data_IF_416231865409
#
_entry.id   IF_416231865409
#
_cell.length_a   1.000
_cell.length_b   1.000
_cell.length_c   1.000
_cell.angle_alpha   90.00
_cell.angle_beta   90.00
_cell.angle_gamma   90.00
#
_symmetry.space_group_name_H-M   'P 1'
#
loop_
_entity.id
_entity.type
_entity.pdbx_description
1 polymer ?
#
# COMPACT_ATOMS: atom_id res chain seq x y z
N UNK A 1 5.56 -1.01 11.63
CA UNK A 1 4.23 -1.33 10.79
C UNK A 1 3.44 -1.82 12.02
N UNK A 2 2.56 -0.73 12.17
CA UNK A 2 1.21 -1.74 13.34
C UNK A 2 -0.03 -2.31 12.78
N UNK A 3 -0.87 -3.17 12.94
CA UNK A 3 -2.02 -3.55 11.70
C UNK A 3 -2.41 -4.66 12.69
N UNK A 4 -3.85 -5.08 11.92
CA UNK A 4 -4.45 -6.19 12.76
C UNK A 4 -4.88 -7.29 11.72
N UNK A 5 -5.25 -7.15 10.41
CA UNK A 5 -5.54 -7.93 9.18
C UNK A 5 -4.74 -8.45 8.51
N UNK A 6 -4.80 -9.25 7.38
CA UNK A 6 -3.37 -9.59 6.48
C UNK A 6 -3.28 -8.43 5.20
N UNK A 7 -3.83 -7.48 5.54
CA UNK A 7 -3.22 -6.17 4.44
C UNK A 7 -1.54 -6.35 5.07
N UNK A 8 -1.49 -5.75 6.29
CA UNK A 8 -0.48 -5.45 6.82
C UNK A 8 1.13 -6.45 6.94
N UNK A 9 0.56 -7.78 6.82
CA UNK A 9 1.79 -8.92 6.61
C UNK A 9 1.73 -8.93 4.90
N UNK A 10 0.99 -8.69 4.24
CA UNK A 10 1.13 -8.44 2.53
C UNK A 10 2.37 -7.39 2.12
N UNK A 11 1.70 -5.90 2.95
CA UNK A 11 2.70 -4.86 2.75
C UNK A 11 3.88 -5.37 3.11
N UNK A 12 4.62 -5.79 4.44
CA UNK A 12 5.39 -6.38 4.80
C UNK A 12 6.38 -7.05 3.99
N UNK A 13 5.50 -8.55 3.38
CA UNK A 13 6.22 -9.48 2.49
C UNK A 13 6.60 -8.58 1.38
N UNK A 14 6.13 -7.70 0.82
CA UNK A 14 6.45 -6.85 -0.54
C UNK A 14 7.73 -6.22 -0.20
N UNK A 15 7.88 -5.33 1.12
CA UNK A 15 8.75 -4.32 1.08
C UNK A 15 9.96 -5.38 1.54
N UNK A 16 9.82 -6.33 2.33
CA UNK A 16 11.47 -6.69 2.35
C UNK A 16 11.67 -7.70 1.37
N UNK A 17 10.81 -7.69 0.22
CA UNK A 17 10.93 -8.75 -0.41
C UNK A 17 10.99 -10.00 -0.38
N UNK A 18 10.38 -10.96 0.68
CA UNK A 18 10.25 -12.02 1.06
C UNK A 18 10.01 -13.16 -0.24
N UNK A 19 10.78 -13.89 -0.51
CA UNK A 19 11.06 -14.62 -1.53
C UNK A 19 9.69 -15.45 -1.83
N UNK A 20 9.29 -16.22 -0.75
CA UNK A 20 7.70 -17.10 -0.62
C UNK A 20 6.12 -16.04 -0.75
N UNK A 21 6.40 -14.54 -0.30
CA UNK A 21 5.21 -13.36 -0.80
C UNK A 21 4.45 -13.45 -2.32
N UNK A 22 5.51 -13.57 -3.70
CA UNK A 22 4.63 -14.08 -4.66
C UNK A 22 4.30 -15.11 -4.91
N UNK A 23 3.01 -16.10 -5.16
CA UNK A 23 3.48 -17.49 -5.71
C UNK A 23 2.11 -17.53 -7.09
N UNK A 24 1.56 -16.49 -7.26
CA UNK A 24 0.44 -16.11 -8.06
C UNK A 24 1.22 -16.91 -9.62
N UNK A 25 2.22 -16.68 -10.01
CA UNK A 25 2.72 -17.15 -11.20
C UNK A 25 3.12 -18.85 -11.21
N UNK A 26 3.06 -19.71 -10.34
CA UNK A 26 3.21 -20.72 -9.62
C UNK A 26 4.15 -21.16 -10.43
N UNK A 27 4.34 -22.25 -11.49
CA UNK A 27 5.88 -22.90 -12.33
C UNK A 27 6.34 -21.91 -13.27
N UNK A 28 5.23 -20.89 -13.65
CA UNK A 28 5.95 -19.62 -14.24
C UNK A 28 6.43 -18.69 -14.04
N UNK A 29 7.16 -18.93 -12.16
CA UNK A 29 7.18 -18.03 -11.91
C UNK A 29 9.19 -17.49 -12.33
N UNK A 30 9.17 -16.60 -12.61
CA UNK A 30 10.76 -15.99 -13.17
C UNK A 30 11.35 -14.87 -12.48
N UNK A 31 11.05 -15.09 -10.92
CA UNK A 31 11.27 -14.17 -9.97
C UNK A 31 11.72 -12.69 -10.09
N UNK A 32 10.79 -12.08 -10.65
CA UNK A 32 11.01 -10.76 -11.40
C UNK A 32 10.97 -10.07 -10.32
N UNK A 33 11.16 -10.15 -9.01
CA UNK A 33 11.53 -9.00 -8.20
C UNK A 33 12.73 -9.23 -7.54
N UNK A 34 13.81 -10.11 -7.76
CA UNK A 34 15.03 -10.97 -7.56
C UNK A 34 16.01 -10.21 -7.47
N UNK A 35 16.65 -9.44 -6.47
CA UNK A 35 17.77 -8.31 -6.77
C UNK A 35 17.28 -7.14 -6.97
N UNK A 36 15.90 -6.71 -7.36
CA UNK A 36 15.32 -4.99 -7.47
C UNK A 36 15.41 -4.85 -6.77
N UNK A 37 15.17 -5.09 -4.88
CA UNK A 37 15.20 -4.53 -3.98
C UNK A 37 14.72 -5.13 -2.54
N UNK A 38 15.21 -4.60 -1.79
CA UNK A 38 14.51 -5.41 -0.51
C UNK A 38 15.09 -4.28 1.15
N UNK A 39 14.12 -4.04 1.83
CA UNK A 39 14.07 -2.97 2.83
C UNK A 39 14.16 -3.86 4.37
N UNK A 40 14.95 -5.10 4.68
CA UNK A 40 14.66 -5.65 5.83
C UNK A 40 15.36 -4.60 6.76
N UNK A 41 16.52 -4.16 6.18
CA UNK A 41 17.45 -3.81 7.69
C UNK A 41 16.79 -2.49 7.57
N UNK A 42 15.91 -1.83 6.58
CA UNK A 42 15.34 -0.49 6.94
C UNK A 42 13.38 -0.39 7.96
N UNK A 43 13.33 -1.77 8.11
CA UNK A 43 11.87 -1.94 8.69
C UNK A 43 12.46 -2.05 10.20
N UNK A 44 11.87 -1.10 11.25
CA UNK A 44 12.23 -1.65 12.60
C UNK A 44 11.30 -2.81 13.66
N UNK A 45 10.08 -2.80 12.91
CA UNK A 45 9.48 -3.32 13.39
C UNK A 45 7.81 -3.77 12.81
N UNK A 46 7.02 -4.91 13.49
CA UNK A 46 5.79 -5.10 13.31
C UNK A 46 5.04 -5.61 14.13
N UNK A 47 3.69 -5.23 14.28
CA UNK A 47 2.98 -5.42 15.43
C UNK A 47 1.81 -6.09 14.51
N UNK A 48 1.27 -6.90 15.13
CA UNK A 48 0.04 -7.32 14.93
C UNK A 48 -0.85 -6.97 16.19
N UNK A 49 -2.08 -6.53 16.15
CA UNK A 49 -3.20 -6.06 17.32
C UNK A 49 -4.20 -7.16 17.03
N UNK A 50 -5.31 -7.21 17.88
CA UNK A 50 -6.05 -7.88 17.86
C UNK A 50 -7.00 -7.54 16.98
N UNK A 51 -7.89 -8.38 16.14
CA UNK A 51 -8.85 -7.89 15.26
C UNK A 51 -9.81 -6.85 15.97
N UNK A 52 -9.74 -5.46 14.91
CA UNK A 52 -11.24 -4.90 15.74
C UNK A 52 -12.48 -5.39 15.61
N UNK A 53 -12.92 -6.55 15.16
CA UNK A 53 -13.73 -6.95 15.47
C UNK A 53 -14.12 -7.35 16.56
N UNK A 54 -13.24 -8.21 17.48
CA UNK A 54 -13.12 -8.72 18.42
C UNK A 54 -13.16 -7.61 19.34
N UNK A 55 -12.90 -6.48 19.57
CA UNK A 55 -13.05 -5.64 20.22
C UNK A 55 -14.37 -4.41 20.68
N UNK A 56 -14.69 -4.31 21.47
CA UNK A 56 -15.77 -3.46 22.21
C UNK A 56 -15.72 -2.36 21.01
N UNK A 57 -17.06 -1.42 21.01
CA UNK A 57 -16.83 -0.64 19.98
C UNK A 57 -16.24 1.11 20.94
N UNK A 58 -16.05 1.37 21.81
CA UNK A 58 -15.70 1.96 22.51
C UNK A 58 -14.35 1.02 23.83
N UNK A 59 -13.32 1.85 23.17
CA UNK A 59 -12.39 1.07 24.73
C UNK A 59 -12.38 2.02 26.10
N UNK A 60 -12.73 1.47 26.93
CA UNK A 60 -12.95 2.04 28.03
C UNK A 60 -11.42 1.71 29.08
N UNK A 61 -10.84 0.80 28.42
CA UNK A 61 -9.78 0.54 29.17
C UNK A 61 -8.37 0.91 28.42
N UNK A 62 -7.26 1.13 28.78
CA UNK A 62 -5.84 1.98 28.91
C UNK A 62 -6.05 0.99 26.85
N UNK A 63 -5.81 1.81 25.77
CA UNK A 63 -5.27 1.27 24.30
C UNK A 63 -4.30 1.51 24.87
N UNK A 64 -3.29 1.84 25.54
CA UNK A 64 -1.06 1.23 25.83
C UNK A 64 -1.58 -0.47 26.05
N UNK A 65 -2.83 -0.98 26.39
CA UNK A 65 -2.67 -2.38 26.48
C UNK A 65 -2.62 -3.39 25.24
N UNK A 66 -3.61 -2.66 24.62
CA UNK A 66 -3.36 -3.28 22.91
C UNK A 66 -2.47 -3.49 22.18
N UNK A 67 -1.11 -2.00 22.86
CA UNK A 67 0.04 -2.03 22.25
C UNK A 67 1.43 -2.55 23.04
N UNK A 68 2.44 -2.55 21.25
CA UNK A 68 3.37 -3.51 22.45
C UNK A 68 4.03 -3.10 23.19
N UNK A 69 4.47 -3.39 24.52
CA UNK A 69 5.13 -2.96 25.33
C UNK A 69 6.56 -2.01 24.72
N UNK A 70 6.84 -2.17 23.76
CA UNK A 70 8.21 -1.22 23.57
C UNK A 70 8.01 -1.00 21.55
N UNK A 71 8.08 0.38 21.79
CA UNK A 71 7.86 0.86 20.45
C UNK A 71 9.30 1.05 19.76
N UNK A 72 10.43 0.85 18.71
CA UNK A 72 11.33 0.99 18.05
C UNK A 72 11.52 2.46 17.71
N UNK A 73 12.70 3.37 17.91
CA UNK A 73 12.55 4.37 17.14
C UNK A 73 12.60 4.13 15.78
N UNK A 74 11.64 4.82 15.39
CA UNK A 74 11.38 4.93 13.95
C UNK A 74 11.22 6.30 13.57
N UNK A 75 11.08 7.08 11.92
CA UNK A 75 11.00 7.78 11.35
C UNK A 75 9.44 7.78 11.22
N UNK A 76 9.00 6.81 10.78
CA UNK A 76 7.61 6.34 10.16
C UNK A 76 6.80 5.76 10.21
N UNK A 77 5.72 5.48 10.90
CA UNK A 77 4.51 4.33 11.02
C UNK A 77 3.46 4.24 9.98
N UNK A 78 3.62 3.06 9.18
CA UNK A 78 2.67 2.26 8.54
C UNK A 78 1.24 1.43 10.02
N UNK A 79 -0.18 2.32 9.43
CA UNK A 79 -1.46 1.86 10.63
C UNK A 79 -2.19 1.22 9.62
N UNK A 80 -2.63 0.23 9.63
CA UNK A 80 -3.44 -0.14 9.21
C UNK A 80 -4.81 -1.48 9.57
N UNK A 81 -5.94 -1.50 9.19
CA UNK A 81 -7.13 -1.53 10.06
C UNK A 81 -7.16 -2.23 11.69
N UNK A 82 -6.42 -1.07 11.93
CA UNK A 82 -6.24 -1.19 13.39
C UNK A 82 -8.11 -0.59 14.15
N UNK A 83 -8.45 -0.49 15.58
CA UNK A 83 -9.36 -0.19 15.76
C UNK A 83 -9.39 1.25 15.83
N UNK A 84 -10.74 2.24 16.19
CA UNK A 84 -10.98 3.68 15.95
C UNK A 84 -9.82 4.33 17.01
N UNK A 85 -10.90 3.79 18.46
CA UNK A 85 -10.17 4.66 19.22
C UNK A 85 -8.42 4.31 19.66
N UNK A 86 -7.39 3.42 19.12
CA UNK A 86 -6.17 2.70 19.30
C UNK A 86 -6.00 4.03 17.71
N UNK A 87 -6.31 4.32 16.68
CA UNK A 87 -5.64 4.87 16.00
C UNK A 87 -5.71 6.75 16.66
N UNK A 88 -6.52 6.97 17.37
CA UNK A 88 -7.01 8.07 18.03
C UNK A 88 -5.93 8.70 18.58
N UNK A 89 -5.46 7.74 19.49
CA UNK A 89 -4.42 7.59 20.55
C UNK A 89 -2.97 7.91 19.75
N UNK A 90 -2.90 6.29 19.24
CA UNK A 90 -1.78 6.22 18.58
C UNK A 90 -0.57 7.81 17.97
N UNK A 91 -0.95 8.49 17.79
CA UNK A 91 0.09 9.58 17.33
C UNK A 91 0.63 10.00 18.55
N UNK A 92 -0.30 10.01 19.37
CA UNK A 92 0.56 10.97 20.72
C UNK A 92 1.70 9.78 21.43
N UNK A 93 1.13 8.59 21.52
CA UNK A 93 1.96 7.10 22.00
C UNK A 93 3.33 7.32 21.05
N UNK A 94 3.32 7.25 19.70
CA UNK A 94 4.39 6.98 18.61
C UNK A 94 5.44 8.29 18.71
N UNK A 95 4.84 9.49 19.25
CA UNK A 95 5.96 11.02 18.64
C UNK A 95 6.80 10.30 20.15
N UNK A 96 7.20 9.67 21.20
CA UNK A 96 7.82 10.04 22.52
C UNK A 96 8.70 8.47 21.63
N UNK A 97 8.55 7.89 20.43
CA UNK A 97 9.37 6.72 20.23
C UNK A 97 10.10 7.37 18.59
N UNK A 98 9.74 8.81 18.47
CA UNK A 98 10.61 9.42 17.51
C UNK A 98 10.36 9.14 16.09
N UNK A 99 9.03 8.65 15.89
CA UNK A 99 7.91 8.83 14.84
C UNK A 99 7.58 10.37 14.09
N UNK A 100 7.79 10.49 13.25
CA UNK A 100 7.44 12.30 12.68
C UNK A 100 6.23 11.44 11.49
N UNK A 101 6.27 10.77 11.00
CA UNK A 101 5.31 11.27 10.05
C UNK A 101 4.28 9.38 10.37
N UNK A 102 2.99 9.25 9.84
CA UNK A 102 1.93 7.99 9.82
C UNK A 102 1.47 8.34 8.44
N UNK A 103 1.32 7.08 7.79
CA UNK A 103 0.64 6.63 6.70
C UNK A 103 -0.42 5.66 6.96
N UNK A 104 -1.71 6.02 7.03
CA UNK A 104 -3.06 5.22 7.61
C UNK A 104 -3.90 5.03 6.27
N UNK A 105 -3.27 3.88 5.51
CA UNK A 105 -4.01 3.77 3.87
C UNK A 105 -5.46 2.89 4.35
N UNK A 106 -6.53 3.15 3.66
CA UNK A 106 -8.01 2.40 3.73
C UNK A 106 -8.08 1.77 2.21
N UNK A 107 -8.18 0.45 2.81
CA UNK A 107 -8.24 -0.93 2.04
C UNK A 107 -9.50 -1.21 2.06
N UNK A 108 -10.58 -0.79 2.97
CA UNK A 108 -11.98 -1.10 3.43
C UNK A 108 -13.13 0.14 3.49
N UNK A 109 -13.96 -0.08 3.17
CA UNK A 109 -15.26 1.02 3.61
C UNK A 109 -15.17 1.51 4.97
N UNK A 110 -14.73 1.32 5.98
CA UNK A 110 -14.95 1.01 7.34
C UNK A 110 -14.36 3.02 7.61
N UNK A 111 -15.35 3.46 8.32
CA UNK A 111 -14.96 4.70 8.34
C UNK A 111 -13.95 5.15 9.87
N UNK A 112 -13.25 6.23 9.24
CA UNK A 112 -12.41 6.48 10.41
C UNK A 112 -12.66 8.48 10.78
N UNK A 113 -11.85 8.70 12.10
CA UNK A 113 -12.24 9.85 12.56
C UNK A 113 -11.07 10.39 11.55
N UNK A 114 -11.10 10.32 10.55
CA UNK A 114 -9.83 11.35 10.08
C UNK A 114 -9.78 13.03 10.63
N UNK A 115 -10.98 13.96 10.50
CA UNK A 115 -10.67 15.60 11.22
C UNK A 115 -9.73 15.20 12.31
N UNK A 116 -10.27 14.13 13.56
CA UNK A 116 -9.66 14.35 15.08
C UNK A 116 -8.38 14.10 15.18
N UNK A 117 -7.79 12.34 13.87
CA UNK A 117 -6.87 12.09 14.10
C UNK A 117 -5.77 13.20 13.25
N UNK A 118 -6.48 14.08 12.39
CA UNK A 118 -5.33 15.37 11.33
C UNK A 118 -4.97 16.08 12.86
N UNK A 119 -5.87 16.63 13.35
CA UNK A 119 -5.94 17.92 14.71
C UNK A 119 -5.37 16.96 15.63
N UNK A 120 -4.88 15.54 15.91
CA UNK A 120 -3.76 15.55 17.16
C UNK A 120 -3.16 14.94 16.29
N UNK A 121 -2.63 14.55 15.28
CA UNK A 121 -1.03 14.61 14.59
C UNK A 121 -0.77 15.95 14.16
N UNK A 122 -1.75 17.14 13.63
CA UNK A 122 -0.85 18.27 13.91
C UNK A 122 -0.58 19.01 15.30
N UNK A 123 -1.22 18.88 16.22
CA UNK A 123 -1.15 19.41 17.64
C UNK A 123 0.61 18.59 18.10
N UNK A 124 0.49 17.22 17.70
CA UNK A 124 1.96 16.41 18.23
C UNK A 124 3.16 16.55 16.95
N UNK A 125 2.60 17.24 15.81
CA UNK A 125 3.96 17.65 14.97
C UNK A 125 3.83 16.42 13.85
N UNK A 126 3.22 15.91 14.33
CA UNK A 126 3.26 14.50 13.22
C UNK A 126 2.53 14.64 11.74
N UNK A 127 3.37 14.62 10.69
CA UNK A 127 2.83 14.15 9.27
C UNK A 127 1.70 13.23 9.09
N UNK A 128 0.83 13.50 8.72
CA UNK A 128 -0.20 12.29 8.64
C UNK A 128 -0.92 12.04 7.08
N UNK A 129 -1.32 11.32 6.30
CA UNK A 129 -1.89 10.75 5.28
C UNK A 129 -2.97 9.64 5.24
N UNK A 130 -4.13 9.56 4.45
CA UNK A 130 -5.06 8.72 4.71
C UNK A 130 -4.96 7.97 2.99
N UNK A 131 -4.47 7.59 2.54
CA UNK A 131 -4.53 7.10 0.70
C UNK A 131 -5.50 6.08 0.84
N UNK A 132 -6.40 5.74 0.09
CA UNK A 132 -7.50 5.55 -0.62
C UNK A 132 -7.93 4.77 -1.50
N UNK A 133 -7.43 3.83 -2.15
CA UNK A 133 -6.39 2.76 -1.82
C UNK A 133 -5.02 3.18 -1.58
N UNK A 134 -4.43 2.29 -0.85
CA UNK A 134 -2.82 2.60 -0.21
C UNK A 134 -1.91 2.79 -1.40
N UNK A 135 -2.47 1.98 -3.02
CA UNK A 135 -2.06 2.69 -4.05
C UNK A 135 -2.37 3.97 -4.57
N UNK A 136 -2.97 5.14 -3.65
CA UNK A 136 -2.89 6.17 -4.37
C UNK A 136 -1.72 7.49 -3.14
N UNK A 137 -1.06 6.55 -2.63
CA UNK A 137 -0.17 7.75 -2.24
C UNK A 137 0.59 8.17 -2.78
N UNK A 138 0.55 9.14 -2.72
CA UNK A 138 1.33 9.99 -3.72
C UNK A 138 1.98 10.90 -2.83
N UNK A 139 3.59 11.43 -3.46
CA UNK A 139 4.32 12.90 -2.47
C UNK A 139 4.00 13.63 -2.58
N UNK A 140 3.81 14.38 -1.79
CA UNK A 140 3.35 15.51 -0.95
C UNK A 140 4.46 16.98 -0.82
N UNK A 141 4.48 17.91 -1.54
CA UNK A 141 5.32 18.97 -0.64
C UNK A 141 5.14 19.79 0.67
N UNK A 142 4.12 19.40 1.34
CA UNK A 142 4.36 20.03 2.71
C UNK A 142 4.34 18.60 4.01
N UNK A 143 4.81 17.08 3.08
CA UNK A 143 4.96 16.57 3.73
C UNK A 143 6.32 15.68 3.60
N UNK A 144 7.40 16.19 3.90
CA UNK A 144 9.19 15.83 3.67
C UNK A 144 9.14 14.34 3.66
N UNK A 145 8.61 13.54 5.06
CA UNK A 145 9.17 12.45 5.39
C UNK A 145 8.23 11.55 4.64
N UNK A 146 7.20 11.69 4.52
CA UNK A 146 6.19 11.10 3.58
C UNK A 146 7.07 10.71 2.48
N UNK A 147 6.94 12.06 2.04
CA UNK A 147 7.40 11.86 0.22
C UNK A 147 8.89 11.43 0.30
N UNK A 148 9.91 11.08 1.90
CA UNK A 148 11.03 10.52 1.53
C UNK A 148 10.96 9.02 1.54
N UNK A 149 9.33 8.67 1.96
CA UNK A 149 9.45 7.15 1.97
C UNK A 149 9.11 7.15 0.78
N UNK A 150 8.25 7.38 0.07
CA UNK A 150 7.54 6.86 -1.34
C UNK A 150 8.80 7.00 -2.34
N UNK A 151 9.78 7.88 -2.20
CA UNK A 151 11.11 8.28 -2.90
C UNK A 151 12.29 6.71 -2.62
N UNK A 152 12.30 6.68 -1.37
CA UNK A 152 13.47 5.67 -1.06
C UNK A 152 12.86 4.43 -1.25
N UNK A 153 11.44 4.19 -0.45
CA UNK A 153 11.36 2.50 -0.75
C UNK A 153 10.95 1.92 -2.08
N UNK A 154 10.33 3.31 -2.83
CA UNK A 154 9.43 3.15 -4.20
C UNK A 154 8.36 2.38 -4.26
N UNK A 155 7.78 3.02 -3.05
CA UNK A 155 6.48 2.08 -2.53
C UNK A 155 5.42 3.52 -2.59
N UNK A 156 3.83 3.15 -3.14
CA UNK A 156 3.13 4.20 -3.16
C UNK A 156 2.24 3.99 -4.63
N UNK A 157 1.70 5.12 -5.03
CA UNK A 157 0.71 5.58 -6.73
C UNK A 157 1.53 4.37 -7.77
N UNK A 158 1.61 3.57 -8.83
CA UNK A 158 2.59 2.56 -9.46
C UNK A 158 2.92 3.54 -10.65
N UNK A 159 4.25 3.68 -10.73
CA UNK A 159 4.71 4.26 -12.02
C UNK A 159 5.90 2.90 -12.36
N UNK A 160 5.76 3.24 -13.88
CA UNK A 160 6.15 2.09 -15.14
C UNK A 160 6.54 2.87 -16.07
N UNK A 161 7.81 2.01 -16.42
CA UNK A 161 7.84 2.33 -18.27
C UNK A 161 7.62 1.10 -18.87
N UNK A 162 7.00 1.05 -20.43
CA UNK A 162 6.67 -0.21 -21.12
C UNK A 162 7.46 0.52 -22.44
N UNK A 163 7.75 -0.86 -22.84
CA UNK A 163 8.64 -0.81 -23.97
C UNK A 163 7.59 -1.76 -24.99
N UNK A 164 7.34 -1.06 -26.17
CA UNK A 164 6.76 -2.04 -27.02
C UNK A 164 7.75 -2.02 -27.92
N UNK A 165 7.25 -3.56 -29.13
CA UNK A 165 8.24 -3.47 -30.37
C UNK A 165 7.36 -2.72 -31.68
N UNK A 166 7.98 -3.03 -32.83
CA UNK A 166 7.05 -2.59 -33.78
C UNK A 166 5.66 -2.62 -34.51
N UNK A 167 5.50 -4.04 -33.56
CA UNK A 167 4.39 -4.58 -33.77
C UNK A 167 2.94 -4.39 -32.68
N UNK A 168 3.83 -3.96 -31.89
CA UNK A 168 2.81 -3.43 -30.84
C UNK A 168 3.02 -4.35 -29.59
N UNK A 169 3.71 -5.32 -29.64
CA UNK A 169 4.02 -6.43 -28.63
C UNK A 169 4.99 -5.75 -27.58
N UNK A 170 4.10 -5.49 -26.07
CA UNK A 170 4.72 -5.46 -24.94
C UNK A 170 6.00 -6.38 -24.61
N UNK A 171 7.53 -5.60 -25.01
CA UNK A 171 8.73 -6.11 -24.64
C UNK A 171 8.92 -6.39 -23.19
N UNK A 172 8.91 -4.90 -22.86
CA UNK A 172 9.67 -5.05 -21.55
C UNK A 172 8.51 -4.09 -20.78
N UNK A 173 8.36 -4.09 -19.05
CA UNK A 173 7.70 -3.74 -18.53
C UNK A 173 8.28 -3.36 -17.09
N UNK A 174 9.16 -1.89 -17.03
CA UNK A 174 10.24 -1.44 -15.96
C UNK A 174 9.15 -1.18 -14.74
N UNK A 175 9.30 -1.51 -13.44
CA UNK A 175 8.64 -1.10 -12.34
C UNK A 175 9.46 -0.01 -11.87
N UNK A 176 9.53 1.18 -11.84
CA UNK A 176 10.06 2.46 -11.33
C UNK A 176 9.68 2.27 -9.77
N UNK A 177 7.98 2.47 -9.84
CA UNK A 177 7.68 2.04 -8.03
C UNK A 177 6.30 1.51 -8.14
N UNK A 178 6.47 0.58 -6.84
CA UNK A 178 5.30 -0.54 -6.66
C UNK A 178 3.88 -0.14 -6.11
N UNK A 179 3.19 -0.75 -6.32
CA UNK A 179 2.04 -0.74 -5.65
C UNK A 179 1.87 -1.37 -4.09
N UNK A 180 1.80 -0.87 -2.88
CA UNK A 180 1.94 -1.42 -1.33
C UNK A 180 2.45 -2.86 -1.86
N UNK A 181 0.73 -3.40 -1.90
CA UNK A 181 0.37 -4.72 -1.79
C UNK A 181 1.37 -5.73 -3.07
N UNK A 182 2.35 -5.08 -3.89
CA UNK A 182 2.83 -5.80 -4.76
C UNK A 182 2.49 -5.89 -6.16
N UNK A 183 0.85 -5.54 -6.44
CA UNK A 183 0.17 -6.13 -7.73
C UNK A 183 0.70 -5.22 -8.92
N UNK A 184 1.92 -4.31 -8.63
CA UNK A 184 2.33 -3.48 -9.69
C UNK A 184 3.54 -4.49 -10.40
N UNK A 185 4.22 -5.17 -9.66
CA UNK A 185 4.71 -6.44 -10.12
C UNK A 185 4.26 -7.30 -11.19
N UNK A 186 3.41 -7.81 -10.79
CA UNK A 186 2.35 -9.24 -11.14
C UNK A 186 2.01 -8.64 -12.55
N UNK A 187 1.43 -7.88 -12.25
CA UNK A 187 0.58 -7.02 -14.07
C UNK A 187 1.44 -6.29 -14.60
N UNK A 188 2.89 -6.11 -14.45
CA UNK A 188 3.77 -5.62 -14.93
C UNK A 188 4.62 -7.33 -15.92
N UNK A 189 4.72 -8.41 -15.13
CA UNK A 189 4.55 -9.30 -15.69
C UNK A 189 3.95 -10.12 -16.71
N UNK A 190 3.02 -10.19 -16.60
CA UNK A 190 1.37 -10.65 -17.08
C UNK A 190 1.41 -9.92 -18.41
N UNK A 191 1.93 -8.42 -18.69
CA UNK A 191 1.71 -7.68 -19.96
C UNK A 191 2.82 -7.90 -20.69
N UNK A 192 4.11 -8.70 -20.16
CA UNK A 192 5.09 -8.90 -21.57
C UNK A 192 4.59 -9.83 -21.93
N UNK A 193 4.83 -9.64 -23.42
CA UNK A 193 4.61 -10.85 -24.37
C UNK A 193 3.45 -10.41 -24.90
N UNK A 194 2.05 -9.53 -24.35
CA UNK A 194 0.78 -9.14 -25.09
C UNK A 194 0.67 -8.24 -26.13
N UNK A 195 0.60 -8.62 -27.16
CA UNK A 195 0.27 -7.74 -28.69
C UNK A 195 -0.92 -6.93 -27.85
N UNK A 196 -0.72 -5.53 -28.02
CA UNK A 196 -1.72 -4.67 -27.58
C UNK A 196 -2.35 -4.26 -29.08
N UNK A 197 -3.36 -4.56 -29.51
CA UNK A 197 -3.90 -3.54 -30.93
C UNK A 197 -4.43 -2.33 -31.05
N UNK A 198 -4.90 -2.16 -29.32
CA UNK A 198 -6.17 -1.04 -28.99
C UNK A 198 -6.05 -0.95 -27.46
N UNK A 199 -6.40 0.53 -27.21
CA UNK A 199 -6.33 0.37 -25.88
C UNK A 199 -7.38 -0.35 -24.85
N UNK A 200 -8.35 -0.47 -25.43
CA UNK A 200 -9.62 -1.29 -25.11
C UNK A 200 -8.90 -2.73 -24.32
N UNK A 201 -8.28 -3.19 -25.82
CA UNK A 201 -7.38 -4.21 -24.85
C UNK A 201 -6.11 -4.44 -24.04
N UNK A 202 -5.43 -3.50 -23.82
CA UNK A 202 -4.63 -3.28 -22.84
C UNK A 202 -5.45 -3.13 -21.67
N UNK A 203 -6.27 -2.18 -21.33
CA UNK A 203 -6.93 -2.57 -20.78
C UNK A 203 -7.56 -3.92 -19.98
N UNK A 204 -7.87 -4.14 -20.90
CA UNK A 204 -9.09 -5.85 -20.28
C UNK A 204 -7.50 -6.89 -19.47
N UNK A 205 -6.50 -6.07 -20.27
CA UNK A 205 -4.95 -7.37 -20.02
C UNK A 205 -4.95 -7.27 -18.31
N UNK A 206 -4.92 -5.45 -18.04
CA UNK A 206 -4.52 -5.05 -16.88
C UNK A 206 -5.41 -5.38 -15.81
N UNK A 207 -6.62 -5.37 -16.61
CA UNK A 207 -8.16 -5.76 -15.34
C UNK A 207 -7.88 -6.93 -14.79
N UNK A 208 -7.56 -7.98 -15.96
CA UNK A 208 -7.61 -9.36 -15.45
C UNK A 208 -6.58 -9.64 -14.92
N UNK A 209 -5.34 -8.95 -14.99
CA UNK A 209 -4.28 -9.36 -14.39
C UNK A 209 -4.59 -8.70 -12.85
N UNK A 210 -4.74 -7.40 -12.94
CA UNK A 210 -5.31 -6.97 -11.01
C UNK A 210 -5.60 -7.56 -10.68
N UNK A 211 -7.52 -7.98 -10.90
CA UNK A 211 -8.22 -9.11 -10.73
C UNK A 211 -7.86 -10.53 -10.13
N UNK A 212 -6.89 -10.94 -10.82
CA UNK A 212 -6.17 -12.08 -10.40
C UNK A 212 -5.02 -12.40 -9.36
N UNK A 213 -4.10 -10.76 -9.32
CA UNK A 213 -4.13 -10.84 -7.94
C UNK A 213 -4.37 -10.34 -6.48
N UNK A 214 -4.30 -11.37 -5.87
CA UNK A 214 -4.51 -10.90 -4.26
C UNK A 214 -4.50 -9.54 -3.56
N UNK A 215 -5.18 -8.62 -4.58
CA UNK A 215 -4.94 -7.20 -3.64
C UNK A 215 -5.86 -6.63 -2.61
N UNK A 216 -5.47 -6.28 -1.98
CA UNK A 216 -5.98 -5.87 -0.39
C UNK A 216 -7.18 -4.84 -0.43
N UNK A 217 -7.24 -4.54 -1.34
CA UNK A 217 -8.31 -3.63 -1.53
C UNK A 217 -10.09 -3.96 -1.56
N UNK A 218 -10.66 -3.74 -0.90
CA UNK A 218 -11.74 -4.47 -0.72
C UNK A 218 -12.86 -3.99 -1.91
N UNK A 219 -13.76 -5.64 -1.95
CA UNK A 219 -14.75 -4.84 -3.10
C UNK A 219 -16.07 -4.62 -2.79
N UNK A 220 -15.97 -4.42 -1.53
CA UNK A 220 -17.21 -3.29 -1.35
C UNK A 220 -17.19 -2.33 -1.91
N UNK A 221 -18.41 -1.44 -2.06
CA UNK A 221 -18.48 -0.46 -2.36
C UNK A 221 -18.65 0.33 -1.43
N UNK A 222 -17.69 1.72 -1.63
CA UNK A 222 -16.88 2.82 -0.93
C UNK A 222 -18.35 4.08 -0.77
N UNK A 223 -18.41 4.67 -0.22
CA UNK A 223 -19.35 5.65 -0.47
C UNK A 223 -18.48 7.41 -0.51
N UNK A 224 -17.72 7.08 -0.50
CA UNK A 224 -16.78 8.32 -0.70
C UNK A 224 -16.08 8.03 -2.18
N UNK A 225 -15.88 7.14 -2.71
CA UNK A 225 -15.59 6.62 -4.12
C UNK A 225 -16.44 6.79 -4.98
N UNK A 226 -17.36 6.47 -4.58
CA UNK A 226 -18.78 5.73 -5.33
C UNK A 226 -18.47 4.78 -5.91
N UNK A 227 -17.64 4.06 -6.08
CA UNK A 227 -17.28 2.91 -6.55
C UNK A 227 -16.60 1.66 -5.88
N UNK A 228 -15.90 0.54 -5.71
CA UNK A 228 -15.33 -0.20 -4.91
C UNK A 228 -13.55 0.02 -4.90
N UNK A 229 -12.55 -0.12 -3.39
CA UNK A 229 -11.92 0.27 -3.25
C UNK A 229 -11.04 -0.20 -4.42
N UNK A 230 -11.23 -1.78 -5.10
CA UNK A 230 -10.34 -3.08 -5.54
C UNK A 230 -10.32 -1.60 -7.09
N UNK A 231 -11.81 -1.31 -7.28
CA UNK A 231 -11.91 -0.68 -8.76
C UNK A 231 -11.06 0.56 -8.73
N UNK A 232 -11.22 1.26 -7.89
CA UNK A 232 -10.24 2.46 -7.67
C UNK A 232 -8.74 2.11 -8.04
N UNK A 233 -7.93 0.97 -7.60
CA UNK A 233 -7.10 0.12 -7.76
C UNK A 233 -6.64 -0.07 -8.61
N UNK A 234 -7.47 -0.58 -9.82
CA UNK A 234 -7.43 -0.98 -10.52
C UNK A 234 -7.12 0.13 -11.95
N UNK A 235 -8.41 1.01 -11.73
CA UNK A 235 -7.80 2.24 -12.55
C UNK A 235 -6.54 2.94 -12.32
N UNK A 236 -6.11 2.71 -11.29
CA UNK A 236 -4.94 3.16 -10.84
C UNK A 236 -3.36 2.90 -11.76
N UNK A 237 -4.00 1.30 -11.25
CA UNK A 237 -2.78 0.61 -12.24
C UNK A 237 -2.91 0.79 -13.76
N UNK A 238 -3.93 0.91 -14.36
CA UNK A 238 -4.29 1.30 -15.74
C UNK A 238 -3.83 2.72 -16.14
N UNK A 239 -3.83 3.41 -15.72
CA UNK A 239 -3.53 4.84 -15.73
C UNK A 239 -1.62 5.09 -15.67
N UNK A 240 -1.28 3.97 -15.01
CA UNK A 240 0.69 3.81 -14.94
C UNK A 240 0.89 3.08 -15.96
N UNK A 241 0.28 2.17 -16.24
CA UNK A 241 0.82 1.20 -18.07
C UNK A 241 0.65 2.16 -18.82
N UNK A 242 -0.15 2.89 -18.84
CA UNK A 242 -1.07 4.08 -19.98
C UNK A 242 0.39 5.11 -20.23
N UNK A 243 0.26 5.96 -19.29
CA UNK A 243 1.15 6.77 -18.93
C UNK A 243 2.81 6.25 -19.22
N UNK A 244 2.87 5.28 -19.09
CA UNK A 244 4.18 4.45 -19.05
C UNK A 244 4.51 3.78 -20.53
N UNK A 245 3.32 3.94 -21.44
CA UNK A 245 3.75 3.47 -22.73
C UNK A 245 4.19 4.80 -23.73
N UNK A 246 4.02 6.24 -23.26
CA UNK A 246 4.47 7.20 -24.09
C UNK A 246 5.86 7.37 -23.83
#
# INVERSE_FOLDING_TARGET
MIYSRDFGERVIENLINYSTFCIFCAEACTHCKEGKYGFANRVKGFFKLPDPSLLPVFIEDSVSDYLPKEIPNADIAIVSEIHNDILLELPIILKDSGIKAMIVPQESPARIARPQIEEVCKREGVEIVFPKPFCDLQPQDDKPVIKRFVAEFRIGRPEVRVEADRRGCIAHVEVLRSAPCGSTWFVAKQLVGVEVENRGELYDRISESHHSYPCTASMEKDRELGDTILHRAGYIIRAAVEEGMK
#
